data_IF_059005924497
#
_entry.id   IF_059005924497
#
_cell.length_a   1.000
_cell.length_b   1.000
_cell.length_c   1.000
_cell.angle_alpha   90.00
_cell.angle_beta   90.00
_cell.angle_gamma   90.00
#
_symmetry.space_group_name_H-M   'P 1'
#
loop_
_entity.id
_entity.type
_entity.pdbx_description
1 polymer ?
#
# COMPACT_ATOMS: atom_id res chain seq x y z
N UNK A 1 1.54 -24.95 10.22
CA UNK A 1 0.13 -23.57 10.32
C UNK A 1 0.22 -22.92 8.90
N UNK A 2 -1.28 -22.72 8.37
CA UNK A 2 -1.57 -21.79 7.16
C UNK A 2 -1.06 -20.45 7.83
N UNK A 3 -0.67 -19.85 6.88
CA UNK A 3 -0.45 -18.28 6.90
C UNK A 3 -1.31 -17.48 7.12
N UNK A 4 -2.18 -16.55 8.10
CA UNK A 4 -3.29 -15.95 8.08
C UNK A 4 -2.57 -14.75 7.88
N UNK A 5 -3.47 -14.14 6.71
CA UNK A 5 -3.43 -12.92 6.28
C UNK A 5 -4.54 -11.62 6.69
N UNK A 6 -4.27 -10.89 7.10
CA UNK A 6 -5.18 -9.44 7.52
C UNK A 6 -5.04 -8.20 6.37
N UNK A 7 -6.18 -8.08 5.53
CA UNK A 7 -6.88 -6.83 5.05
C UNK A 7 -7.63 -6.06 5.06
N UNK A 8 -7.10 -5.03 6.13
CA UNK A 8 -8.39 -4.10 7.10
C UNK A 8 -9.10 -3.37 6.22
N UNK A 9 -8.57 -2.64 4.86
CA UNK A 9 -9.47 -2.01 3.97
C UNK A 9 -9.83 -2.71 2.87
N UNK A 10 -11.55 -2.82 3.01
CA UNK A 10 -12.34 -3.68 2.35
C UNK A 10 -12.77 -2.62 1.29
N UNK A 11 -12.16 -3.50 -0.22
CA UNK A 11 -13.19 -2.80 -1.38
C UNK A 11 -14.18 -3.87 -2.00
N UNK A 12 -13.60 -4.61 -3.04
CA UNK A 12 -14.74 -5.46 -3.25
C UNK A 12 -14.17 -6.85 -3.07
N UNK A 13 -13.53 -7.06 -2.12
CA UNK A 13 -13.06 -8.27 -2.15
C UNK A 13 -11.72 -9.24 -2.73
N UNK A 14 -11.42 -8.91 -3.79
CA UNK A 14 -10.66 -9.02 -4.78
C UNK A 14 -9.35 -9.21 -3.95
N UNK A 15 -9.05 -8.62 -3.43
CA UNK A 15 -7.56 -9.46 -3.07
C UNK A 15 -7.45 -10.52 -1.94
N UNK A 16 -8.90 -11.07 -1.54
CA UNK A 16 -8.86 -12.65 -0.95
C UNK A 16 -8.93 -13.75 -1.94
N UNK A 17 -9.19 -13.30 -3.23
CA UNK A 17 -9.45 -14.01 -4.18
C UNK A 17 -8.27 -14.05 -4.77
N UNK A 18 -7.38 -12.93 -5.44
CA UNK A 18 -6.21 -12.90 -5.99
C UNK A 18 -4.94 -13.88 -4.91
N UNK A 19 -5.06 -13.50 -3.79
CA UNK A 19 -4.28 -14.47 -2.61
C UNK A 19 -4.23 -16.01 -2.34
N UNK A 20 -5.48 -15.97 -2.58
CA UNK A 20 -6.18 -17.48 -2.51
C UNK A 20 -5.26 -18.32 -3.48
N UNK A 21 -5.34 -17.50 -5.13
CA UNK A 21 -4.78 -18.05 -5.81
C UNK A 21 -3.21 -18.32 -6.18
N UNK A 22 -2.58 -17.78 -5.31
CA UNK A 22 -1.30 -17.45 -5.07
C UNK A 22 -1.09 -19.11 -4.07
N UNK A 23 -2.08 -19.43 -3.22
CA UNK A 23 -1.77 -20.75 -2.29
C UNK A 23 -2.06 -19.57 -0.54
N UNK A 24 -2.34 -18.43 -0.70
CA UNK A 24 -2.89 -17.82 0.43
C UNK A 24 -4.08 -18.00 0.57
N UNK A 25 -4.96 -19.11 0.92
CA UNK A 25 -6.28 -19.53 1.47
C UNK A 25 -7.02 -18.78 2.58
N UNK A 26 -6.13 -18.01 3.29
CA UNK A 26 -6.84 -17.76 4.92
C UNK A 26 -6.61 -15.94 5.03
N UNK A 27 -7.36 -15.59 4.27
CA UNK A 27 -7.34 -13.81 3.94
C UNK A 27 -8.67 -13.38 4.68
N UNK A 28 -8.71 -12.47 5.59
CA UNK A 28 -9.63 -11.70 6.47
C UNK A 28 -9.66 -10.75 5.41
N UNK A 29 -10.51 -9.92 4.90
CA UNK A 29 -11.17 -9.36 3.96
C UNK A 29 -12.08 -9.35 3.98
N UNK A 30 -13.44 -8.39 4.65
CA UNK A 30 -14.81 -8.33 5.12
C UNK A 30 -14.64 -6.84 4.94
N UNK A 31 -15.99 -6.76 4.69
CA UNK A 31 -16.77 -5.31 4.50
C UNK A 31 -16.76 -4.90 6.25
N UNK A 32 -15.86 -4.01 6.31
CA UNK A 32 -15.97 -3.72 8.06
C UNK A 32 -15.25 -2.36 8.31
N UNK A 33 -15.83 -1.58 8.83
CA UNK A 33 -15.03 -0.19 9.54
C UNK A 33 -13.89 -0.90 10.05
N UNK A 34 -12.39 -0.89 9.78
CA UNK A 34 -11.13 -1.25 10.06
C UNK A 34 -11.35 -0.42 11.50
N UNK A 35 -11.79 0.65 11.52
CA UNK A 35 -11.18 1.76 13.55
C UNK A 35 -12.70 1.30 14.40
N UNK A 36 -13.48 1.01 13.53
CA UNK A 36 -14.65 0.09 15.00
C UNK A 36 -13.98 -0.41 15.01
N UNK A 37 -13.52 -1.84 14.34
CA UNK A 37 -12.73 -3.05 14.29
C UNK A 37 -12.22 -2.81 15.40
N UNK A 38 -10.62 -2.00 14.98
CA UNK A 38 -9.65 -1.66 16.35
C UNK A 38 -10.17 -1.23 17.55
N UNK A 39 -10.93 -0.12 17.75
CA UNK A 39 -11.63 0.33 18.63
C UNK A 39 -12.37 -0.51 19.75
N UNK A 40 -13.16 -1.39 18.65
CA UNK A 40 -14.00 -2.27 20.21
C UNK A 40 -13.38 -3.49 20.36
N UNK A 41 -11.83 -3.70 20.13
CA UNK A 41 -11.11 -5.01 20.44
C UNK A 41 -11.56 -6.32 19.53
N UNK A 42 -11.74 -5.92 18.33
CA UNK A 42 -12.32 -6.94 17.48
C UNK A 42 -10.85 -7.71 16.53
N UNK A 43 -9.87 -7.20 16.43
CA UNK A 43 -9.01 -7.21 15.59
C UNK A 43 -8.90 -8.37 15.17
N UNK A 44 -9.45 -9.07 13.98
CA UNK A 44 -9.41 -10.41 13.42
C UNK A 44 -7.69 -11.38 13.71
N UNK A 45 -7.87 -12.68 14.45
CA UNK A 45 -6.61 -12.92 14.83
C UNK A 45 -5.83 -13.24 13.17
N UNK A 46 -4.21 -13.03 13.26
CA UNK A 46 -3.91 -13.31 11.74
C UNK A 46 -2.32 -12.94 12.00
N UNK A 47 -1.58 -13.48 11.43
CA UNK A 47 0.13 -13.84 11.36
C UNK A 47 0.40 -12.42 11.02
N UNK A 48 0.11 -11.77 9.70
CA UNK A 48 0.91 -10.68 8.69
C UNK A 48 -1.04 -9.73 8.20
N UNK A 49 -0.39 -8.79 8.32
CA UNK A 49 -0.78 -7.62 7.95
C UNK A 49 -0.38 -7.08 6.15
N UNK A 50 -1.18 -7.46 5.30
CA UNK A 50 -1.27 -6.79 4.25
C UNK A 50 -1.96 -6.24 3.25
N UNK A 51 -1.72 -4.58 3.00
CA UNK A 51 -2.63 -4.17 2.75
C UNK A 51 -2.43 -2.90 1.80
N UNK A 52 -3.16 -2.47 0.64
CA UNK A 52 -3.38 -0.95 -0.26
C UNK A 52 -3.99 -0.34 0.65
N UNK A 53 -3.54 0.41 1.49
CA UNK A 53 -4.74 1.44 2.02
C UNK A 53 -5.07 2.73 1.54
N UNK A 54 -6.41 3.14 1.34
CA UNK A 54 -6.37 4.15 0.97
C UNK A 54 -5.72 5.36 1.37
N UNK A 55 -5.35 6.43 0.28
CA UNK A 55 -4.20 7.46 0.73
C UNK A 55 -4.56 8.84 1.34
N UNK A 56 -5.90 8.89 1.65
CA UNK A 56 -6.61 10.41 1.73
C UNK A 56 -6.90 10.52 3.25
N UNK A 57 -7.22 11.70 3.35
CA UNK A 57 -7.18 12.04 4.83
C UNK A 57 -6.34 11.39 5.67
N UNK A 58 -6.58 10.69 6.67
CA UNK A 58 -5.53 10.27 8.19
C UNK A 58 -5.47 8.57 8.15
N UNK A 59 -6.16 8.16 6.86
CA UNK A 59 -5.74 6.83 6.57
C UNK A 59 -4.55 6.31 6.68
N UNK A 60 -3.54 6.39 6.11
CA UNK A 60 -2.15 6.15 6.43
C UNK A 60 -1.72 6.52 7.94
N UNK A 61 -1.58 7.58 8.53
CA UNK A 61 -1.15 7.98 9.63
C UNK A 61 -2.30 6.74 10.60
N UNK A 62 -3.08 6.58 10.75
CA UNK A 62 -3.71 5.69 11.39
C UNK A 62 -3.49 4.06 11.13
N UNK A 63 -3.09 3.77 10.06
CA UNK A 63 -2.64 2.10 10.03
C UNK A 63 -1.42 2.18 10.38
N UNK A 64 -0.42 3.17 10.38
CA UNK A 64 0.77 3.47 10.60
C UNK A 64 0.77 3.14 12.32
N UNK A 65 -0.31 3.78 12.49
CA UNK A 65 -0.32 3.86 14.32
C UNK A 65 -0.73 2.36 15.08
N UNK A 66 -1.62 1.96 14.08
CA UNK A 66 -1.99 0.47 14.56
C UNK A 66 -0.66 -0.36 14.25
N UNK A 67 -0.18 -0.61 12.64
CA UNK A 67 0.86 -1.60 12.91
C UNK A 67 2.12 -1.00 14.11
N UNK A 68 2.26 -0.29 14.62
CA UNK A 68 3.33 -0.02 15.47
C UNK A 68 3.02 -0.53 16.50
N UNK A 69 1.38 -0.83 17.19
CA UNK A 69 0.93 -1.34 18.55
C UNK A 69 0.94 -2.97 18.48
N UNK A 70 0.24 -3.11 16.46
CA UNK A 70 -0.41 -4.49 16.70
C UNK A 70 0.68 -5.59 16.84
N UNK A 71 2.26 -5.62 16.68
CA UNK A 71 3.20 -6.44 17.17
C UNK A 71 3.40 -7.40 15.91
N UNK A 72 2.47 -7.40 14.96
CA UNK A 72 3.02 -8.19 13.72
C UNK A 72 3.83 -8.33 12.95
N UNK A 73 4.22 -8.71 11.84
CA UNK A 73 4.58 -8.36 10.50
C UNK A 73 3.71 -7.61 9.71
N UNK A 74 4.01 -6.21 9.18
CA UNK A 74 3.00 -5.93 8.39
C UNK A 74 3.58 -5.60 6.20
N UNK A 75 2.81 -5.62 5.81
CA UNK A 75 3.35 -4.97 4.45
C UNK A 75 1.82 -4.22 4.13
N UNK A 76 2.53 -2.77 3.82
CA UNK A 76 1.57 -1.70 3.35
C UNK A 76 2.65 -1.04 2.05
N UNK A 77 1.60 -1.15 0.66
CA UNK A 77 1.74 -1.26 -0.74
C UNK A 77 1.25 1.00 -0.40
N UNK A 78 2.15 1.98 -0.65
CA UNK A 78 2.01 3.10 0.17
C UNK A 78 2.96 4.13 -1.04
N UNK A 79 2.37 5.31 -1.32
CA UNK A 79 3.15 6.40 -1.87
C UNK A 79 4.57 6.93 -1.26
N UNK A 80 5.38 6.93 -1.95
CA UNK A 80 6.83 7.65 -1.62
C UNK A 80 6.82 8.93 -0.60
N UNK A 81 5.92 9.98 -0.96
CA UNK A 81 5.84 10.90 0.28
C UNK A 81 5.02 10.69 1.83
N UNK A 82 5.14 9.57 1.88
CA UNK A 82 4.62 8.87 3.16
C UNK A 82 5.75 8.73 3.70
N UNK A 83 7.23 8.40 3.54
CA UNK A 83 8.13 8.65 3.96
C UNK A 83 8.32 9.64 4.52
N UNK A 84 8.34 11.11 4.24
CA UNK A 84 8.46 12.47 4.82
C UNK A 84 7.44 12.59 5.62
N UNK A 85 6.65 12.22 6.23
CA UNK A 85 5.80 12.46 6.76
C UNK A 85 6.09 12.12 8.04
N UNK A 86 5.95 13.24 9.55
CA UNK A 86 6.20 13.38 10.69
C UNK A 86 5.78 12.13 11.57
N UNK A 87 4.54 11.86 11.24
CA UNK A 87 3.63 10.63 11.66
C UNK A 87 4.31 9.02 10.94
N UNK A 88 5.11 8.93 10.47
CA UNK A 88 5.88 7.90 9.56
C UNK A 88 7.10 7.52 10.40
N UNK A 89 7.73 8.63 10.70
CA UNK A 89 9.02 8.73 11.31
C UNK A 89 8.55 8.47 13.18
N UNK A 90 7.67 8.80 13.40
CA UNK A 90 6.87 8.79 15.11
C UNK A 90 6.36 7.01 15.05
N UNK A 91 5.83 6.64 14.36
CA UNK A 91 4.85 5.53 14.27
C UNK A 91 6.24 4.06 13.94
N UNK A 92 7.39 4.43 13.31
CA UNK A 92 8.27 3.55 12.60
C UNK A 92 9.91 3.83 13.68
N UNK A 93 9.80 4.29 14.30
CA UNK A 93 10.14 4.99 15.67
C UNK A 93 11.18 3.47 16.23
N UNK A 94 12.48 3.48 16.15
CA UNK A 94 12.98 2.10 16.31
C UNK A 94 12.62 0.68 15.55
N UNK A 95 11.67 0.89 14.64
CA UNK A 95 11.17 -0.52 13.61
C UNK A 95 12.32 -0.83 12.53
N UNK A 96 12.62 -2.03 12.28
CA UNK A 96 13.45 -2.58 11.08
C UNK A 96 12.60 -2.56 10.12
N UNK A 97 12.72 -1.70 9.42
CA UNK A 97 11.63 -1.85 8.04
C UNK A 97 13.41 -2.06 6.43
N UNK A 98 12.22 -2.54 5.89
CA UNK A 98 13.22 -2.82 4.35
C UNK A 98 11.34 -2.32 3.32
N UNK A 99 12.17 -2.37 2.29
CA UNK A 99 11.13 -1.73 1.20
C UNK A 99 11.08 -2.54 0.15
N UNK A 100 10.01 -2.79 -0.58
CA UNK A 100 10.22 -3.86 -2.06
C UNK A 100 9.45 -2.87 -2.73
N UNK A 101 10.35 -2.64 -3.58
CA UNK A 101 10.03 -1.66 -4.86
C UNK A 101 10.04 -2.12 -5.90
N UNK A 102 8.78 -2.10 -6.67
CA UNK A 102 9.11 -2.96 -7.75
C UNK A 102 9.25 -2.04 -9.47
N UNK A 103 10.37 -2.54 -9.67
CA UNK A 103 11.33 -2.42 -11.51
C UNK A 103 10.35 -1.31 -12.13
N UNK A 104 8.99 -1.97 -12.19
CA UNK A 104 7.84 -0.91 -12.76
C UNK A 104 6.69 -0.46 -12.06
N UNK A 105 6.19 1.10 -12.53
CA UNK A 105 5.34 1.58 -11.47
C UNK A 105 4.21 0.86 -11.36
N UNK A 106 3.34 0.99 -10.16
CA UNK A 106 2.36 0.39 -10.33
C UNK A 106 1.36 1.35 -10.92
N UNK A 107 0.66 0.86 -11.61
CA UNK A 107 -0.94 1.91 -12.15
C UNK A 107 -1.86 1.43 -11.23
N UNK A 108 -2.81 2.17 -11.04
CA UNK A 108 -4.39 2.51 -10.27
C UNK A 108 -5.36 2.44 -11.62
N UNK A 109 -6.46 2.13 -11.58
CA UNK A 109 -7.36 2.23 -12.49
C UNK A 109 -8.40 2.95 -11.75
N UNK A 110 -8.95 4.28 -12.37
CA UNK A 110 -10.06 4.91 -11.89
C UNK A 110 -11.30 4.70 -12.46
N UNK A 111 -12.53 4.44 -11.66
CA UNK A 111 -14.05 4.06 -12.03
C UNK A 111 -14.60 5.42 -13.11
N UNK A 112 -14.87 5.54 -14.45
CA UNK A 112 -15.44 6.48 -14.73
C UNK A 112 -16.72 7.50 -13.88
N UNK A 113 -16.50 8.67 -13.72
CA UNK A 113 -17.11 9.48 -13.23
C UNK A 113 -17.04 9.67 -12.05
N UNK A 114 -15.97 9.24 -11.29
CA UNK A 114 -14.95 9.75 -9.98
C UNK A 114 -14.46 10.97 -10.49
N UNK A 115 -14.02 11.57 -11.32
CA UNK A 115 -12.80 12.37 -11.35
C UNK A 115 -13.66 13.72 -12.31
N UNK A 116 -13.52 14.43 -12.03
CA UNK A 116 -14.27 15.62 -12.12
C UNK A 116 -13.63 16.58 -13.66
N UNK A 117 -12.09 15.84 -13.55
CA UNK A 117 -11.37 16.16 -14.86
C UNK A 117 -11.70 14.98 -16.18
N UNK A 118 -12.94 14.40 -15.87
CA UNK A 118 -12.37 14.01 -16.98
C UNK A 118 -14.57 14.30 -17.69
N UNK A 119 -15.13 15.14 -16.64
CA UNK A 119 -16.52 15.52 -17.10
C UNK A 119 -16.34 17.19 -17.61
N UNK A 120 -15.54 17.58 -17.17
CA UNK A 120 -15.51 19.21 -17.88
C UNK A 120 -14.33 18.81 -19.56
N UNK A 121 -15.46 19.26 -20.37
CA UNK A 121 -15.02 19.30 -21.40
C UNK A 121 -13.84 20.67 -21.72
N UNK A 122 -12.64 20.87 -20.98
CA UNK A 122 -11.65 21.59 -21.26
C UNK A 122 -10.31 21.11 -21.85
N UNK A 123 -9.46 22.23 -22.56
CA UNK A 123 -8.25 21.49 -23.67
C UNK A 123 -7.65 20.70 -22.96
N UNK A 124 -7.43 20.12 -21.99
CA UNK A 124 -6.68 18.84 -21.54
C UNK A 124 -7.12 17.60 -22.02
N UNK A 125 -7.97 17.19 -22.88
CA UNK A 125 -8.76 15.90 -23.77
C UNK A 125 -7.01 15.31 -24.72
N UNK A 126 -5.93 15.96 -24.12
CA UNK A 126 -5.28 15.12 -24.88
C UNK A 126 -4.25 13.92 -23.96
N UNK A 127 -4.69 12.78 -24.32
CA UNK A 127 -3.42 11.64 -24.00
C UNK A 127 -3.53 10.86 -22.53
N UNK A 128 -5.19 9.88 -22.69
CA UNK A 128 -5.16 8.66 -21.30
C UNK A 128 -5.08 7.68 -22.36
N UNK A 129 -3.64 7.75 -22.34
CA UNK A 129 -3.35 6.01 -23.35
C UNK A 129 -3.86 5.23 -21.87
N UNK A 130 -4.99 4.22 -22.46
CA UNK A 130 -5.53 2.99 -21.75
C UNK A 130 -6.60 3.36 -20.81
N UNK A 131 -7.55 3.10 -21.34
CA UNK A 131 -8.63 2.95 -21.15
C UNK A 131 -9.48 1.71 -21.09
N UNK A 132 -10.02 0.95 -20.15
CA UNK A 132 -10.86 -0.02 -19.80
C UNK A 132 -12.03 0.40 -19.72
N UNK A 133 -13.21 -0.77 -20.71
CA UNK A 133 -14.34 -0.63 -20.21
C UNK A 133 -15.12 -1.00 -18.69
N UNK A 134 -14.19 -1.86 -18.13
CA UNK A 134 -14.61 -2.19 -16.93
C UNK A 134 -14.13 -1.60 -15.73
N UNK A 135 -12.63 -1.36 -16.04
CA UNK A 135 -11.56 -0.05 -14.89
C UNK A 135 -11.77 0.75 -14.96
N UNK A 136 -12.24 1.44 -16.00
CA UNK A 136 -12.02 2.64 -16.24
C UNK A 136 -10.76 3.12 -16.60
N UNK A 137 -10.31 4.76 -15.98
CA UNK A 137 -8.78 5.05 -16.52
C UNK A 137 -7.53 4.37 -15.94
N UNK A 138 -6.88 4.46 -16.70
CA UNK A 138 -5.33 3.76 -16.10
C UNK A 138 -4.46 5.34 -15.98
N UNK A 139 -4.07 5.09 -14.29
CA UNK A 139 -2.65 6.71 -13.74
C UNK A 139 -1.84 6.08 -12.77
N UNK A 140 -1.22 6.74 -12.98
CA UNK A 140 0.22 6.65 -12.02
C UNK A 140 0.11 7.92 -11.21
N UNK A 141 -0.54 8.09 -10.34
CA UNK A 141 -0.82 9.43 -9.48
C UNK A 141 0.75 9.60 -8.88
N UNK A 142 1.37 8.51 -8.28
CA UNK A 142 2.08 8.51 -7.53
C UNK A 142 3.00 7.16 -7.89
N UNK A 143 4.53 7.22 -7.08
CA UNK A 143 5.19 6.22 -7.07
C UNK A 143 4.97 5.73 -5.91
N UNK A 144 4.82 4.47 -5.78
CA UNK A 144 4.31 3.54 -4.79
C UNK A 144 4.99 2.26 -4.48
N UNK A 145 5.34 1.75 -3.37
CA UNK A 145 6.39 0.72 -3.40
C UNK A 145 6.25 0.18 -2.16
N UNK A 146 6.51 -0.93 -1.11
CA UNK A 146 6.05 -1.81 0.07
C UNK A 146 6.89 -1.46 1.14
N UNK A 147 5.87 -0.99 2.03
CA UNK A 147 6.51 -0.48 3.25
C UNK A 147 6.83 -2.17 4.17
N UNK A 148 7.37 -2.28 4.50
CA UNK A 148 7.86 -4.11 5.48
C UNK A 148 8.30 -3.63 7.04
N UNK A 149 7.81 -4.00 7.72
CA UNK A 149 7.99 -3.90 9.42
C UNK A 149 7.64 -4.93 9.93
N UNK A 150 8.12 -5.06 11.43
CA UNK A 150 7.45 -5.94 12.16
C UNK A 150 8.07 -7.62 12.11
N UNK A 151 9.06 -7.76 11.04
CA UNK A 151 9.13 -9.02 10.73
C UNK A 151 10.02 -9.49 11.59
N UNK A 152 10.45 -11.02 11.97
CA UNK A 152 11.76 -11.36 12.35
C UNK A 152 12.90 -11.23 11.77
N UNK A 153 14.20 -11.23 12.42
CA UNK A 153 15.22 -11.21 12.22
C UNK A 153 15.73 -12.10 10.93
N UNK A 154 14.98 -13.08 11.36
CA UNK A 154 15.67 -14.58 10.54
C UNK A 154 14.66 -14.29 9.03
N UNK A 155 13.31 -13.99 9.47
CA UNK A 155 12.79 -13.58 7.66
C UNK A 155 13.25 -12.95 7.04
N UNK A 156 13.37 -11.54 7.74
CA UNK A 156 14.13 -10.49 6.98
C UNK A 156 15.60 -10.44 6.23
N UNK A 157 16.60 -11.88 7.01
CA UNK A 157 17.66 -11.96 6.79
C UNK A 157 17.89 -13.09 5.27
N UNK A 158 16.74 -14.06 5.48
CA UNK A 158 15.85 -14.82 4.32
C UNK A 158 15.73 -14.65 3.11
N UNK A 159 14.92 -12.93 3.09
CA UNK A 159 14.34 -12.35 2.44
C UNK A 159 15.38 -12.14 1.12
N UNK A 160 14.50 -12.41 -0.45
CA UNK A 160 15.35 -11.78 -1.47
C UNK A 160 14.51 -11.09 -2.28
N UNK A 161 15.23 -10.39 -2.93
CA UNK A 161 14.01 -9.16 -4.11
C UNK A 161 13.19 -10.47 -5.31
N UNK A 162 12.16 -10.17 -4.56
CA UNK A 162 10.84 -10.60 -6.13
C UNK A 162 11.34 -10.37 -7.10
N UNK A 163 11.24 -11.34 -8.19
CA UNK A 163 11.29 -10.86 -9.73
C UNK A 163 10.67 -9.57 -9.96
N UNK A 164 11.28 -8.83 -10.79
CA UNK A 164 11.25 -7.38 -10.84
C UNK A 164 10.74 -6.10 -9.74
N UNK A 165 11.23 -6.92 -8.71
CA UNK A 165 11.46 -5.68 -6.89
C UNK A 165 12.99 -6.14 -7.37
N UNK A 166 13.00 -4.75 -6.32
CA UNK A 166 14.16 -4.65 -5.69
C UNK A 166 13.89 -3.97 -4.10
N UNK A 167 14.74 -5.10 -3.44
CA UNK A 167 14.61 -4.85 -1.80
C UNK A 167 16.01 -3.94 -1.63
N UNK A 168 15.42 -2.91 -0.76
CA UNK A 168 16.29 -1.92 -0.25
C UNK A 168 16.00 -1.84 1.75
N UNK A 169 17.32 -1.48 1.98
CA UNK A 169 17.08 -2.22 3.66
C UNK A 169 17.05 -0.84 4.22
N UNK A 170 16.95 0.48 3.84
CA UNK A 170 16.86 1.77 4.01
C UNK A 170 16.24 2.50 2.87
N UNK A 171 15.83 3.84 3.25
CA UNK A 171 15.42 5.16 2.14
C UNK A 171 16.19 5.34 1.58
N UNK A 172 17.97 5.63 2.03
CA UNK A 172 18.44 6.04 1.10
C UNK A 172 18.83 5.28 0.37
N UNK A 173 18.56 3.90 -0.11
CA UNK A 173 19.13 2.88 -0.93
C UNK A 173 18.15 2.67 -1.89
N UNK A 174 16.47 3.70 -1.75
CA UNK A 174 15.60 3.74 -2.51
C UNK A 174 16.33 4.57 -4.15
N UNK A 175 16.03 3.67 -4.94
CA UNK A 175 16.03 4.31 -6.38
C UNK A 175 16.02 5.99 -7.09
N UNK A 176 16.82 6.67 -7.01
CA UNK A 176 16.86 8.11 -7.58
C UNK A 176 14.51 8.35 -8.19
N UNK A 177 14.39 7.82 -9.11
CA UNK A 177 13.51 7.60 -9.43
C UNK A 177 12.35 7.85 -8.37
N UNK A 178 12.18 7.47 -7.49
CA UNK A 178 11.60 6.85 -6.16
C UNK A 178 11.67 8.26 -5.04
N UNK A 179 12.36 8.76 -4.95
CA UNK A 179 13.08 9.86 -4.14
C UNK A 179 12.68 10.99 -4.45
N UNK A 180 13.43 11.20 -6.10
CA UNK A 180 13.07 12.70 -6.76
C UNK A 180 11.37 13.00 -6.81
N UNK A 181 10.52 11.97 -7.02
CA UNK A 181 9.41 12.25 -7.03
C UNK A 181 8.33 12.70 -6.22
N UNK A 182 9.22 12.65 -5.00
CA UNK A 182 8.30 13.72 -3.97
C UNK A 182 8.48 15.32 -4.05
N UNK A 183 9.50 15.59 -4.74
CA UNK A 183 9.48 17.39 -4.84
C UNK A 183 8.86 17.60 -5.98
N UNK A 184 7.95 16.66 -6.57
CA UNK A 184 7.24 17.43 -7.63
C UNK A 184 5.63 17.31 -7.52
N UNK A 185 5.27 16.71 -6.44
CA UNK A 185 3.97 16.14 -6.67
C UNK A 185 2.87 17.07 -5.13
N UNK A 186 3.63 18.38 -4.12
CA UNK A 186 3.29 19.15 -3.79
C UNK A 186 2.82 20.71 -4.37
N UNK A 187 2.70 20.42 -5.86
CA UNK A 187 3.08 22.14 -6.48
C UNK A 187 1.38 21.67 -7.05
N UNK A 188 0.49 21.16 -7.09
CA UNK A 188 -0.92 21.19 -7.69
C UNK A 188 -1.90 20.76 -6.38
#
# INVERSE_FOLDING_TARGET
ATLRIYDPYFCNGAVARHLAKLGFPLVHNTNEDFYAIVAAGRVPEHDVLLTNPPYSADHPQRLLDFVAHNGRPWLALMPNWICEREYFATATRGARLFYVVPLKRYHYWTPRGRRADVVAGGSKAKTHGHSNASLGVRTSPFVSFWYVGGCPREVRDALRAPEGCRLCQALADLPPAVRDSVSSSHRC
#
